data_IF_414974689291
#
_entry.id   IF_414974689291
#
_cell.length_a   1.000
_cell.length_b   1.000
_cell.length_c   1.000
_cell.angle_alpha   90.00
_cell.angle_beta   90.00
_cell.angle_gamma   90.00
#
_symmetry.space_group_name_H-M   'P 1'
#
loop_
_entity.id
_entity.type
_entity.pdbx_description
1 polymer ?
#
# COMPACT_ATOMS: atom_id res chain seq x y z
N UNK A 1 -73.36 -50.15 27.62
CA UNK A 1 -72.26 -50.10 26.61
C UNK A 1 -71.61 -48.97 26.43
N UNK A 2 -70.51 -48.34 26.71
CA UNK A 2 -70.13 -47.32 26.92
C UNK A 2 -70.09 -46.48 25.42
N UNK A 3 -70.18 -45.30 25.33
CA UNK A 3 -69.94 -44.41 23.88
C UNK A 3 -68.54 -43.43 24.68
N UNK A 4 -67.79 -43.80 23.60
CA UNK A 4 -66.58 -43.23 23.57
C UNK A 4 -66.41 -42.03 23.19
N UNK A 5 -66.00 -40.54 23.48
CA UNK A 5 -65.94 -39.62 23.07
C UNK A 5 -64.73 -39.59 22.61
N UNK A 6 -64.47 -39.50 21.41
CA UNK A 6 -63.40 -38.97 20.85
C UNK A 6 -62.85 -37.70 20.47
N UNK A 7 -61.89 -37.14 22.00
CA UNK A 7 -61.62 -36.01 21.54
C UNK A 7 -60.64 -35.72 20.57
N UNK A 8 -60.56 -35.48 19.51
CA UNK A 8 -59.62 -34.62 18.29
C UNK A 8 -58.99 -33.67 18.70
N UNK A 9 -57.79 -33.68 19.35
CA UNK A 9 -56.61 -32.44 19.29
C UNK A 9 -56.47 -31.76 18.30
N UNK A 10 -56.51 -30.48 18.18
CA UNK A 10 -56.42 -30.14 17.36
C UNK A 10 -54.86 -29.79 17.12
N UNK A 11 -53.81 -29.86 17.01
CA UNK A 11 -52.56 -29.82 16.75
C UNK A 11 -52.71 -28.16 16.06
N UNK A 12 -53.16 -27.21 16.23
CA UNK A 12 -52.87 -25.78 15.90
C UNK A 12 -51.51 -25.66 15.26
N UNK A 13 -50.60 -25.99 14.26
CA UNK A 13 -49.29 -25.73 13.95
C UNK A 13 -48.86 -23.91 14.15
N UNK A 14 -48.03 -23.90 14.94
CA UNK A 14 -47.60 -22.85 15.37
C UNK A 14 -47.28 -21.41 14.73
N UNK A 15 -46.75 -22.23 12.92
CA UNK A 15 -46.46 -21.48 12.00
C UNK A 15 -48.13 -20.48 11.36
N UNK A 16 -49.32 -20.39 11.69
CA UNK A 16 -50.21 -19.88 11.42
C UNK A 16 -50.60 -18.79 12.82
N UNK A 17 -49.84 -18.97 13.55
CA UNK A 17 -49.77 -17.79 14.76
C UNK A 17 -48.95 -16.72 14.43
N UNK A 18 -47.39 -17.50 13.43
CA UNK A 18 -46.10 -16.26 13.92
C UNK A 18 -46.78 -15.25 12.10
N UNK A 19 -47.33 -15.84 11.38
CA UNK A 19 -47.83 -15.52 9.92
C UNK A 19 -48.53 -13.93 9.98
N UNK A 20 -49.32 -13.88 10.81
CA UNK A 20 -50.28 -13.14 11.50
C UNK A 20 -49.79 -12.02 12.27
N UNK A 21 -48.93 -12.55 13.16
CA UNK A 21 -48.18 -11.44 13.70
C UNK A 21 -47.35 -10.56 13.19
N UNK A 22 -46.38 -11.19 12.16
CA UNK A 22 -45.66 -10.60 11.51
C UNK A 22 -46.33 -9.53 10.29
N UNK A 23 -47.65 -9.88 9.74
CA UNK A 23 -48.54 -8.94 9.06
C UNK A 23 -48.73 -7.90 9.81
N UNK A 24 -49.39 -8.07 11.03
CA UNK A 24 -49.81 -6.97 11.88
C UNK A 24 -48.48 -6.14 11.71
N UNK A 25 -47.85 -6.83 12.86
CA UNK A 25 -46.46 -6.01 13.45
C UNK A 25 -45.96 -4.76 11.99
N UNK A 26 -45.67 -5.39 11.12
CA UNK A 26 -45.29 -5.08 9.39
C UNK A 26 -46.41 -3.71 9.01
N UNK A 27 -47.78 -3.69 9.37
CA UNK A 27 -48.53 -3.08 8.73
C UNK A 27 -48.59 -1.62 9.52
N UNK A 28 -48.26 -1.89 11.07
CA UNK A 28 -47.92 -1.07 11.94
C UNK A 28 -46.51 -0.11 11.43
N UNK A 29 -45.72 -0.56 10.84
CA UNK A 29 -43.95 0.08 10.69
C UNK A 29 -44.56 0.82 9.51
N UNK A 30 -45.44 0.51 8.60
CA UNK A 30 -45.96 1.13 7.54
C UNK A 30 -46.53 2.22 7.26
N UNK A 31 -47.49 2.09 8.34
CA UNK A 31 -47.99 3.36 9.32
C UNK A 31 -47.58 4.49 10.29
N UNK A 32 -46.18 4.08 10.19
CA UNK A 32 -45.17 5.45 10.72
C UNK A 32 -45.88 5.15 12.59
N UNK A 33 -46.39 4.42 12.98
CA UNK A 33 -46.89 3.84 14.47
C UNK A 33 -46.15 3.74 15.22
N UNK A 34 -44.91 3.80 15.68
CA UNK A 34 -43.90 3.30 16.25
C UNK A 34 -44.00 2.89 17.77
N UNK A 35 -44.60 3.09 18.05
CA UNK A 35 -45.27 2.65 19.51
C UNK A 35 -46.01 1.34 19.39
N UNK A 36 -47.04 1.30 18.74
CA UNK A 36 -47.68 -0.12 18.64
C UNK A 36 -46.70 -0.73 17.75
N UNK A 37 -45.61 -0.41 17.14
CA UNK A 37 -44.94 -1.46 16.48
C UNK A 37 -43.87 -2.09 17.16
N UNK A 38 -43.17 -1.31 18.52
CA UNK A 38 -42.85 -2.25 19.26
C UNK A 38 -43.82 -2.57 20.18
N UNK A 39 -44.93 -2.27 20.84
CA UNK A 39 -45.44 -3.10 21.50
C UNK A 39 -46.21 -4.59 20.69
N UNK A 40 -45.86 -4.46 19.27
CA UNK A 40 -46.75 -5.94 18.43
C UNK A 40 -45.27 -6.56 18.46
N UNK A 41 -44.39 -6.22 18.61
CA UNK A 41 -42.56 -7.32 18.51
C UNK A 41 -42.27 -7.68 20.10
N UNK A 42 -42.95 -7.16 21.18
CA UNK A 42 -42.81 -7.40 22.48
C UNK A 42 -43.89 -8.49 22.78
N UNK A 43 -44.68 -8.99 22.25
CA UNK A 43 -46.01 -9.71 22.37
C UNK A 43 -45.52 -10.65 21.07
N UNK A 44 -44.67 -10.58 20.36
CA UNK A 44 -44.28 -11.73 19.71
C UNK A 44 -42.49 -12.37 20.69
N UNK A 45 -42.35 -11.84 21.48
CA UNK A 45 -41.27 -11.99 22.42
C UNK A 45 -42.15 -12.73 23.31
N UNK A 46 -43.14 -12.72 24.02
CA UNK A 46 -43.61 -13.14 25.29
C UNK A 46 -44.56 -14.36 24.66
N UNK A 47 -44.88 -14.53 23.30
CA UNK A 47 -44.92 -15.91 22.44
C UNK A 47 -44.12 -16.90 22.15
N UNK A 48 -43.20 -15.82 22.27
CA UNK A 48 -41.33 -17.22 22.19
C UNK A 48 -41.86 -17.47 20.38
N UNK A 49 -42.28 -16.72 19.59
CA UNK A 49 -41.94 -16.51 18.28
C UNK A 49 -40.68 -16.62 17.82
N UNK A 50 -40.15 -17.23 16.93
CA UNK A 50 -38.49 -16.91 16.39
C UNK A 50 -39.02 -17.07 15.05
N UNK A 51 -39.07 -16.41 14.24
CA UNK A 51 -39.27 -16.05 12.93
C UNK A 51 -38.17 -14.94 11.99
N UNK A 52 -37.87 -15.48 10.58
CA UNK A 52 -36.95 -14.37 10.05
C UNK A 52 -37.85 -13.01 9.80
N UNK A 53 -39.25 -13.49 9.53
CA UNK A 53 -40.05 -12.05 9.35
C UNK A 53 -39.98 -11.36 10.27
N UNK A 54 -39.90 -12.06 12.27
CA UNK A 54 -39.62 -11.14 13.47
C UNK A 54 -38.29 -10.73 13.21
N UNK A 55 -37.17 -11.12 13.28
CA UNK A 55 -35.76 -10.71 13.00
C UNK A 55 -35.82 -9.21 11.77
N UNK A 56 -36.57 -9.57 11.09
CA UNK A 56 -36.38 -8.43 10.09
C UNK A 56 -37.17 -7.26 10.43
N UNK A 57 -38.06 -7.37 10.82
CA UNK A 57 -39.11 -6.06 11.81
C UNK A 57 -37.98 -5.65 12.67
N UNK A 58 -37.57 -6.59 13.54
CA UNK A 58 -36.06 -5.93 14.62
C UNK A 58 -35.68 -5.07 14.46
N UNK A 59 -35.02 -5.91 12.94
CA UNK A 59 -33.71 -4.98 12.11
C UNK A 59 -34.18 -3.36 11.88
N UNK A 60 -35.49 -3.64 11.56
CA UNK A 60 -35.91 -2.15 10.59
C UNK A 60 -36.55 -0.92 12.34
N UNK A 61 -37.13 -1.61 12.89
CA UNK A 61 -37.30 -0.91 14.10
C UNK A 61 -35.83 -0.49 15.15
N UNK A 62 -34.86 -0.64 14.96
CA UNK A 62 -33.52 -0.24 15.10
C UNK A 62 -32.80 0.54 14.53
N UNK A 63 -33.44 0.71 13.26
CA UNK A 63 -32.92 1.56 11.89
C UNK A 63 -33.55 2.69 12.37
N UNK A 64 -35.12 2.65 13.06
CA UNK A 64 -36.20 4.03 13.31
C UNK A 64 -35.34 4.87 13.60
N UNK A 65 -34.25 4.42 14.45
CA UNK A 65 -33.40 5.89 15.60
C UNK A 65 -31.44 5.46 15.34
N UNK A 66 -31.08 5.51 14.37
CA UNK A 66 -30.05 4.93 13.34
C UNK A 66 -28.95 5.93 13.59
N UNK A 67 -28.84 7.36 14.43
CA UNK A 67 -27.93 7.97 15.02
C UNK A 67 -27.21 7.53 16.20
N UNK A 68 -28.15 6.26 16.92
CA UNK A 68 -27.40 5.56 18.04
C UNK A 68 -26.53 4.58 17.50
N UNK A 69 -25.46 4.54 17.70
CA UNK A 69 -24.47 3.47 17.08
C UNK A 69 -25.08 2.08 17.84
N UNK A 70 -25.53 1.79 18.85
CA UNK A 70 -25.81 0.64 19.54
C UNK A 70 -27.57 0.00 19.32
N UNK A 71 -28.07 1.19 18.54
CA UNK A 71 -29.18 0.59 17.72
C UNK A 71 -28.98 0.52 16.13
N UNK A 72 -27.95 0.50 15.74
CA UNK A 72 -27.47 -0.02 14.14
C UNK A 72 -26.32 -1.56 14.88
N UNK A 73 -25.86 -1.64 15.89
CA UNK A 73 -25.34 -2.84 16.17
C UNK A 73 -26.49 -3.94 16.10
N UNK A 74 -27.54 -3.29 17.24
CA UNK A 74 -28.74 -4.35 17.39
C UNK A 74 -29.58 -4.73 16.19
N UNK A 75 -29.72 -3.84 15.27
CA UNK A 75 -29.77 -4.12 13.66
C UNK A 75 -29.19 -4.90 13.08
N UNK A 76 -27.84 -5.06 13.40
CA UNK A 76 -26.76 -5.65 12.26
C UNK A 76 -27.28 -7.27 12.77
N UNK A 77 -26.84 -7.25 14.69
CA UNK A 77 -27.55 -8.75 15.02
C UNK A 77 -29.09 -8.98 14.84
N UNK A 78 -30.19 -7.98 14.39
CA UNK A 78 -30.89 -9.05 14.14
C UNK A 78 -31.57 -9.61 12.48
N UNK A 79 -30.68 -8.53 11.71
CA UNK A 79 -30.70 -8.68 10.21
C UNK A 79 -29.76 -9.78 9.82
N UNK A 80 -28.58 -10.17 10.47
CA UNK A 80 -28.06 -11.34 10.23
C UNK A 80 -28.51 -12.86 10.77
N UNK A 81 -29.61 -12.30 11.77
CA UNK A 81 -30.54 -13.61 12.42
C UNK A 81 -31.61 -13.99 11.11
N UNK A 82 -32.16 -12.59 10.55
CA UNK A 82 -32.88 -13.14 9.62
C UNK A 82 -32.18 -13.67 8.43
N UNK A 83 -31.22 -13.11 8.13
CA UNK A 83 -30.64 -14.32 7.04
C UNK A 83 -30.40 -15.26 6.93
N UNK A 84 -30.01 -15.72 8.25
CA UNK A 84 -29.58 -16.97 8.95
C UNK A 84 -30.70 -18.25 8.56
N UNK A 85 -32.01 -17.76 9.25
CA UNK A 85 -32.92 -18.37 8.97
C UNK A 85 -34.10 -18.05 8.22
N UNK A 86 -34.00 -16.97 6.97
CA UNK A 86 -34.50 -16.92 5.78
C UNK A 86 -34.52 -18.48 4.74
N UNK A 87 -33.47 -19.09 4.47
CA UNK A 87 -33.40 -20.11 3.67
C UNK A 87 -34.51 -21.51 4.26
N UNK A 88 -34.69 -21.38 5.96
CA UNK A 88 -34.96 -22.69 6.45
C UNK A 88 -36.69 -22.54 6.65
N UNK A 89 -36.81 -21.17 6.57
CA UNK A 89 -38.14 -21.04 6.55
C UNK A 89 -39.84 -21.84 5.81
N UNK A 90 -40.78 -22.27 6.77
CA UNK A 90 -41.81 -22.96 6.01
C UNK A 90 -42.58 -22.68 4.36
N UNK A 91 -42.86 -23.47 3.87
CA UNK A 91 -43.77 -22.79 2.67
C UNK A 91 -44.72 -21.46 3.06
N UNK A 92 -45.57 -21.95 4.01
CA UNK A 92 -46.59 -20.55 4.32
C UNK A 92 -45.70 -19.36 4.93
N UNK A 93 -45.06 -19.91 5.86
CA UNK A 93 -43.78 -18.42 6.22
C UNK A 93 -42.94 -17.78 4.99
N UNK A 94 -43.14 -18.32 3.80
CA UNK A 94 -41.92 -17.75 3.12
C UNK A 94 -42.96 -17.17 1.99
N UNK A 95 -44.33 -17.40 1.76
CA UNK A 95 -45.73 -17.13 1.18
C UNK A 95 -45.63 -15.38 1.93
N UNK A 96 -45.69 -15.39 3.28
CA UNK A 96 -45.92 -14.24 4.15
C UNK A 96 -44.56 -13.27 4.17
N UNK A 97 -44.07 -13.77 3.57
CA UNK A 97 -42.48 -13.40 3.80
C UNK A 97 -42.86 -12.41 2.05
N UNK A 98 -43.18 -13.17 1.56
CA UNK A 98 -43.11 -12.64 0.10
C UNK A 98 -44.29 -11.77 -0.29
N UNK A 99 -45.31 -11.86 0.23
CA UNK A 99 -46.25 -11.27 0.53
C UNK A 99 -46.11 -9.44 1.06
N UNK A 100 -45.47 -9.03 1.91
CA UNK A 100 -44.88 -8.51 2.78
C UNK A 100 -43.56 -7.77 1.69
N UNK A 101 -43.17 -8.62 0.93
CA UNK A 101 -42.13 -8.30 -0.02
C UNK A 101 -40.56 -8.07 1.00
N UNK A 102 -40.76 -9.09 1.60
CA UNK A 102 -39.34 -9.08 3.06
C UNK A 102 -38.92 -10.46 2.11
N UNK A 103 -38.01 -10.49 1.34
CA UNK A 103 -37.11 -10.68 -0.32
C UNK A 103 -35.70 -11.30 0.45
N UNK A 104 -34.80 -11.94 -0.20
CA UNK A 104 -33.36 -11.88 0.29
C UNK A 104 -32.76 -10.88 0.08
N UNK A 105 -33.50 -10.33 -1.55
CA UNK A 105 -33.07 -8.76 -1.45
C UNK A 105 -33.36 -7.63 -0.89
N UNK A 106 -34.45 -7.84 -0.20
CA UNK A 106 -34.81 -6.72 0.66
C UNK A 106 -33.69 -6.95 2.50
N UNK A 107 -33.43 -8.35 2.40
CA UNK A 107 -32.57 -8.55 3.56
C UNK A 107 -30.73 -7.85 3.02
N UNK A 108 -30.39 -8.07 1.96
CA UNK A 108 -29.20 -7.81 1.84
C UNK A 108 -29.30 -6.52 1.47
N UNK A 109 -30.68 -5.52 1.03
CA UNK A 109 -30.55 -4.02 1.17
C UNK A 109 -30.77 -3.32 2.49
N UNK A 110 -31.35 -3.92 3.37
CA UNK A 110 -31.13 -3.29 4.48
C UNK A 110 -29.80 -3.33 5.41
N UNK A 111 -29.19 -4.77 5.47
CA UNK A 111 -27.69 -4.88 5.36
C UNK A 111 -26.43 -3.64 4.71
N UNK A 112 -27.17 -3.28 3.49
CA UNK A 112 -26.05 -2.61 3.16
C UNK A 112 -26.63 -1.43 3.50
N UNK A 113 -27.24 -0.49 4.10
CA UNK A 113 -28.11 0.84 4.61
C UNK A 113 -27.70 0.63 6.29
N UNK A 114 -27.27 -0.76 6.94
CA UNK A 114 -26.80 -0.63 8.32
C UNK A 114 -25.01 -0.68 8.10
N UNK A 115 -24.77 -1.05 6.71
CA UNK A 115 -23.14 -0.88 6.42
C UNK A 115 -22.57 -0.04 6.11
N UNK A 116 -23.13 1.21 5.53
CA UNK A 116 -23.44 2.32 5.02
C UNK A 116 -23.80 3.51 6.45
N UNK A 117 -24.45 2.94 7.55
CA UNK A 117 -24.47 3.56 8.79
C UNK A 117 -23.41 3.75 9.78
N UNK A 118 -23.10 2.10 9.85
CA UNK A 118 -22.12 1.39 10.85
C UNK A 118 -20.56 2.54 10.03
N UNK A 119 -20.57 2.65 8.70
CA UNK A 119 -19.16 2.88 8.06
C UNK A 119 -19.12 4.46 8.49
N UNK A 120 -20.12 5.16 8.47
CA UNK A 120 -20.16 6.85 8.50
C UNK A 120 -19.84 6.89 10.36
N UNK A 121 -19.99 6.22 11.37
CA UNK A 121 -19.43 6.05 12.46
C UNK A 121 -18.06 5.62 12.61
N UNK A 122 -17.86 4.57 12.22
CA UNK A 122 -16.67 4.18 11.56
C UNK A 122 -15.47 5.77 10.83
N UNK A 123 -16.04 6.54 9.86
CA UNK A 123 -15.19 7.61 9.62
C UNK A 123 -15.14 9.12 10.59
N UNK A 124 -16.34 8.67 11.34
CA UNK A 124 -16.14 10.04 12.24
C UNK A 124 -15.47 9.82 13.58
N UNK A 125 -14.97 8.72 14.01
CA UNK A 125 -14.07 8.00 15.11
C UNK A 125 -13.18 7.99 14.33
N UNK A 126 -12.64 7.37 13.30
CA UNK A 126 -11.45 7.70 12.16
C UNK A 126 -10.13 6.79 13.13
N UNK A 127 -10.28 5.60 13.43
CA UNK A 127 -9.37 4.78 14.42
C UNK A 127 -8.76 3.65 13.90
N UNK A 128 -7.99 3.18 14.04
CA UNK A 128 -7.42 1.87 13.30
C UNK A 128 -8.22 0.73 14.14
N UNK A 129 -8.61 0.64 15.61
CA UNK A 129 -9.61 0.04 16.05
C UNK A 129 -10.92 -0.12 15.71
N UNK A 130 -11.10 0.52 15.11
CA UNK A 130 -12.82 0.52 14.75
C UNK A 130 -12.63 0.33 12.81
N UNK A 131 -11.69 0.98 12.60
CA UNK A 131 -11.40 0.38 10.79
C UNK A 131 -11.43 -1.31 10.63
N UNK A 132 -10.75 -1.91 11.88
CA UNK A 132 -10.56 -3.08 11.67
C UNK A 132 -12.01 -4.19 12.28
N UNK A 133 -12.52 -3.41 13.00
CA UNK A 133 -13.92 -3.57 13.95
C UNK A 133 -14.92 -4.05 12.36
N UNK A 134 -14.70 -2.66 11.80
CA UNK A 134 -15.87 -3.00 10.68
C UNK A 134 -15.57 -3.89 9.50
N UNK A 135 -14.23 -3.93 9.32
CA UNK A 135 -13.39 -5.27 8.22
C UNK A 135 -13.84 -6.68 8.35
N UNK A 136 -14.02 -6.87 9.90
CA UNK A 136 -14.02 -8.16 10.56
C UNK A 136 -15.38 -8.59 10.42
N UNK A 137 -16.57 -7.20 10.95
CA UNK A 137 -17.87 -7.49 10.67
C UNK A 137 -19.07 -7.45 9.62
N UNK A 138 -18.10 -6.59 9.09
CA UNK A 138 -18.76 -5.99 7.69
C UNK A 138 -18.00 -6.72 6.43
N UNK A 139 -17.42 -7.72 6.25
CA UNK A 139 -16.48 -8.26 5.40
C UNK A 139 -16.68 -7.85 4.08
N UNK A 140 -18.41 -8.47 3.48
CA UNK A 140 -19.02 -8.23 2.60
C UNK A 140 -19.33 -6.91 2.14
N UNK A 141 -18.96 -6.14 3.31
CA UNK A 141 -19.91 -4.35 2.62
C UNK A 141 -18.88 -4.20 1.23
N UNK A 142 -19.95 -3.44 0.49
CA UNK A 142 -19.17 -2.19 -0.34
C UNK A 142 -17.78 -0.88 0.05
N UNK A 143 -17.93 -1.36 1.69
CA UNK A 143 -17.06 0.05 2.10
C UNK A 143 -15.87 -0.99 2.31
N UNK A 144 -15.73 -2.27 2.47
CA UNK A 144 -14.78 -3.07 3.12
C UNK A 144 -13.32 -2.40 2.44
N UNK A 145 -13.16 -2.14 1.05
CA UNK A 145 -11.96 -1.83 0.07
C UNK A 145 -11.45 -0.17 0.76
N UNK A 146 -12.58 0.61 0.81
CA UNK A 146 -12.40 1.71 1.83
C UNK A 146 -11.54 1.72 3.23
N UNK A 147 -12.27 0.89 3.99
CA UNK A 147 -11.92 1.09 5.06
C UNK A 147 -10.38 0.79 4.94
N UNK A 148 -10.05 -0.76 4.74
CA UNK A 148 -8.67 -1.01 4.76
C UNK A 148 -7.87 0.06 4.00
N UNK A 149 -8.11 0.96 3.15
CA UNK A 149 -7.20 2.04 2.74
C UNK A 149 -6.81 2.87 3.55
N UNK A 150 -8.36 3.32 4.31
CA UNK A 150 -7.87 4.57 5.22
C UNK A 150 -7.26 4.15 7.45
N UNK A 151 -7.30 2.74 7.01
CA UNK A 151 -6.60 2.18 8.02
C UNK A 151 -4.99 2.16 7.76
N UNK A 152 -4.70 1.74 6.25
CA UNK A 152 -3.53 1.92 5.85
C UNK A 152 -2.82 3.25 6.11
N UNK A 153 -3.53 3.86 5.78
CA UNK A 153 -3.61 5.72 5.99
C UNK A 153 -3.01 5.73 7.14
N UNK A 154 -3.69 5.37 7.86
CA UNK A 154 -3.07 5.57 9.51
C UNK A 154 -2.13 5.39 10.43
N UNK A 155 -1.91 3.82 9.59
CA UNK A 155 -0.48 3.38 9.82
C UNK A 155 0.52 4.09 9.43
N UNK A 156 0.30 4.36 8.13
CA UNK A 156 1.50 5.26 7.49
C UNK A 156 1.75 6.68 7.96
N UNK A 157 0.48 7.18 8.86
CA UNK A 157 0.70 8.54 9.42
C UNK A 157 1.31 8.34 10.77
N UNK A 158 0.84 7.24 11.31
CA UNK A 158 2.10 6.49 12.73
C UNK A 158 3.42 6.38 12.65
N UNK A 159 3.38 5.50 11.06
CA UNK A 159 4.90 5.46 10.89
C UNK A 159 5.72 7.07 10.56
N UNK A 160 4.97 7.75 10.18
CA UNK A 160 5.54 8.91 9.61
C UNK A 160 5.58 10.17 10.49
N UNK A 161 5.20 9.93 12.15
CA UNK A 161 5.00 10.72 12.95
C UNK A 161 6.48 10.03 13.85
N UNK A 162 6.76 8.99 13.87
CA UNK A 162 7.67 8.43 14.79
C UNK A 162 9.02 8.63 13.14
N UNK A 163 8.83 8.33 12.57
CA UNK A 163 9.85 9.16 11.07
C UNK A 163 11.22 8.38 11.31
N UNK A 164 11.34 6.84 11.41
CA UNK A 164 12.15 6.50 11.25
C UNK A 164 12.29 5.17 10.42
N UNK A 165 13.64 4.86 9.89
CA UNK A 165 14.33 3.88 8.63
C UNK A 165 13.30 2.41 8.98
N UNK A 166 13.42 2.28 10.11
CA UNK A 166 12.37 1.05 11.17
C UNK A 166 11.09 1.01 10.87
N UNK A 167 10.64 2.16 11.21
CA UNK A 167 8.98 2.53 11.12
C UNK A 167 8.30 2.43 9.72
N UNK A 168 9.13 3.18 8.90
CA UNK A 168 8.29 2.86 7.09
C UNK A 168 9.06 1.18 6.70
N UNK A 169 9.93 0.49 7.34
CA UNK A 169 10.23 -1.22 6.87
C UNK A 169 8.84 -1.61 6.87
N UNK A 170 8.56 -1.24 8.57
CA UNK A 170 7.85 -2.09 9.26
C UNK A 170 6.65 -1.82 8.20
N UNK A 171 5.94 -0.89 7.88
CA UNK A 171 4.71 -0.32 7.37
C UNK A 171 5.09 -0.98 5.58
N UNK A 172 5.75 -0.95 5.17
CA UNK A 172 5.80 -1.73 3.63
C UNK A 172 6.10 -3.43 4.04
N UNK A 173 6.63 -3.53 5.16
CA UNK A 173 6.16 -5.47 5.32
C UNK A 173 4.85 -5.54 5.64
N UNK A 174 3.84 -4.81 6.37
CA UNK A 174 3.01 -4.82 6.63
C UNK A 174 1.67 -4.55 5.88
N UNK A 175 2.27 -3.90 4.59
CA UNK A 175 1.19 -3.02 3.81
C UNK A 175 1.96 -3.09 2.31
N UNK A 176 2.22 -4.04 1.59
CA UNK A 176 2.60 -4.51 0.35
C UNK A 176 2.23 -4.03 -0.48
N UNK A 177 0.77 -3.62 -0.59
CA UNK A 177 0.12 -3.12 -1.64
C UNK A 177 -0.86 -1.99 -1.36
N UNK A 178 -0.28 -1.31 -0.05
CA UNK A 178 -0.83 -0.26 0.50
C UNK A 178 -0.44 1.06 -0.69
N UNK A 179 -1.88 2.36 -1.17
CA UNK A 179 -1.29 2.96 -1.40
C UNK A 179 -0.44 3.74 -1.52
N UNK A 180 0.21 3.97 -0.25
CA UNK A 180 1.32 5.04 0.38
C UNK A 180 2.36 4.12 0.42
N UNK A 181 2.83 3.00 -0.18
CA UNK A 181 3.93 1.60 0.02
C UNK A 181 5.22 2.87 -1.12
N UNK A 182 4.93 3.70 -2.20
CA UNK A 182 6.26 4.02 -2.58
C UNK A 182 6.43 4.99 -1.94
N UNK A 183 5.86 5.95 -1.22
CA UNK A 183 5.97 7.28 0.01
C UNK A 183 6.59 6.67 0.95
N UNK A 184 6.33 5.13 1.61
CA UNK A 184 7.11 5.04 2.58
C UNK A 184 8.34 4.42 2.14
N UNK A 185 8.56 3.75 1.03
CA UNK A 185 9.84 3.28 0.16
C UNK A 185 10.59 4.29 0.26
N UNK A 186 10.06 5.74 -0.58
CA UNK A 186 11.62 6.37 -0.60
C UNK A 186 11.96 6.93 0.60
N UNK A 187 11.01 7.17 1.83
CA UNK A 187 11.62 7.42 3.04
C UNK A 187 12.67 6.78 3.78
N UNK A 188 11.96 5.44 3.53
CA UNK A 188 12.74 4.26 3.98
C UNK A 188 14.27 4.63 3.43
N UNK A 189 14.41 4.59 2.56
CA UNK A 189 15.92 4.78 1.39
C UNK A 189 16.58 5.83 1.81
N UNK A 190 15.74 7.00 1.85
CA UNK A 190 16.55 8.11 2.82
C UNK A 190 16.93 8.00 3.64
N UNK A 191 15.99 7.52 4.80
CA UNK A 191 16.64 7.61 6.28
C UNK A 191 17.62 6.49 6.34
N UNK A 192 17.50 5.20 5.65
CA UNK A 192 18.26 4.51 6.22
C UNK A 192 19.98 4.86 5.42
N UNK A 193 19.78 5.36 4.55
CA UNK A 193 21.09 5.78 3.67
C UNK A 193 21.74 7.13 4.81
N UNK A 194 20.60 8.09 5.20
CA UNK A 194 21.07 8.83 6.78
C UNK A 194 22.01 8.28 7.40
N UNK A 195 21.08 7.08 7.89
CA UNK A 195 21.84 6.64 9.53
C UNK A 195 22.79 5.57 9.40
N UNK A 196 22.93 5.02 8.15
CA UNK A 196 24.11 4.08 7.77
C UNK A 196 25.42 4.86 7.39
N UNK A 197 24.89 5.68 6.71
CA UNK A 197 26.64 7.04 6.53
C UNK A 197 26.60 8.13 7.14
N UNK A 198 25.72 8.58 8.51
CA UNK A 198 25.96 9.28 9.49
C UNK A 198 27.58 9.58 9.46
N UNK A 199 28.58 8.90 10.14
CA UNK A 199 29.79 8.75 10.40
C UNK A 199 30.46 9.66 9.58
N UNK A 200 30.21 9.07 8.13
CA UNK A 200 30.53 9.75 6.44
C UNK A 200 31.92 8.69 6.62
N UNK A 201 32.13 7.42 7.05
CA UNK A 201 33.36 6.82 6.57
C UNK A 201 33.40 6.19 5.51
N UNK A 202 34.54 5.73 5.03
CA UNK A 202 34.51 4.90 3.67
C UNK A 202 33.94 3.68 3.61
N UNK A 203 34.28 3.38 5.00
CA UNK A 203 33.83 2.03 5.17
C UNK A 203 32.43 1.89 5.43
N UNK A 204 31.35 3.43 5.63
CA UNK A 204 30.40 3.12 6.14
C UNK A 204 29.24 3.45 4.85
N UNK A 205 29.94 3.79 3.65
CA UNK A 205 29.65 3.62 2.39
C UNK A 205 29.83 2.46 1.88
N UNK A 206 30.74 2.04 1.81
CA UNK A 206 31.28 0.21 1.20
C UNK A 206 30.24 -0.53 1.43
N UNK A 207 30.03 -0.29 3.04
CA UNK A 207 28.85 -1.30 4.17
C UNK A 207 27.29 -1.50 3.51
N UNK A 208 27.28 0.82 3.40
CA UNK A 208 26.07 0.66 2.64
C UNK A 208 25.80 0.50 1.44
N UNK A 209 26.57 -0.07 0.23
CA UNK A 209 26.66 -0.03 -0.84
C UNK A 209 25.81 -1.74 -0.92
N UNK A 210 26.95 -2.61 0.00
CA UNK A 210 26.67 -4.01 -0.15
C UNK A 210 25.65 -4.68 0.70
N UNK A 211 24.73 -4.14 1.44
CA UNK A 211 23.74 -3.85 1.99
C UNK A 211 22.68 -3.49 0.96
N UNK A 212 22.56 -3.04 0.55
CA UNK A 212 21.25 -1.90 -0.38
C UNK A 212 21.76 -1.72 -2.10
N UNK A 213 22.25 -2.85 -2.82
CA UNK A 213 23.08 -2.52 -3.87
C UNK A 213 21.65 -1.97 -5.28
N UNK A 214 20.74 -2.06 -4.56
CA UNK A 214 19.85 -1.52 -5.73
C UNK A 214 19.32 0.13 -5.45
N UNK A 215 20.04 0.42 -4.27
CA UNK A 215 19.57 1.83 -3.43
C UNK A 215 19.53 3.38 -4.76
N UNK A 216 19.01 3.96 -4.85
CA UNK A 216 18.49 5.24 -5.71
C UNK A 216 19.63 5.90 -5.12
N UNK A 217 20.40 6.21 -4.38
CA UNK A 217 21.35 6.66 -3.88
C UNK A 217 22.81 5.77 -4.34
N UNK A 218 22.90 5.13 -5.00
CA UNK A 218 24.34 4.00 -5.99
C UNK A 218 25.18 5.19 -6.24
N UNK A 219 24.64 6.15 -7.04
CA UNK A 219 25.21 7.01 -7.94
C UNK A 219 26.36 8.05 -6.88
N UNK A 220 25.49 8.46 -5.80
CA UNK A 220 25.77 9.97 -5.08
C UNK A 220 26.95 8.61 -4.49
N UNK A 221 26.74 7.55 -3.45
CA UNK A 221 27.20 6.41 -2.59
C UNK A 221 29.22 6.41 -3.09
N UNK A 222 28.86 6.43 -4.24
CA UNK A 222 29.79 5.32 -5.29
C UNK A 222 30.75 6.59 -5.48
N UNK A 223 30.34 8.11 -5.87
CA UNK A 223 31.45 9.36 -6.14
C UNK A 223 31.88 9.47 -4.44
N UNK A 224 31.18 9.53 -3.34
CA UNK A 224 31.61 9.49 -2.13
C UNK A 224 32.93 8.73 -1.94
N UNK A 225 32.79 7.34 -1.95
CA UNK A 225 33.69 6.58 -2.22
C UNK A 225 35.07 6.50 -2.72
N UNK A 226 35.14 7.41 -4.20
CA UNK A 226 35.69 7.50 -5.45
C UNK A 226 36.61 9.04 -4.57
N UNK A 227 35.92 9.60 -4.32
CA UNK A 227 36.74 10.77 -3.42
C UNK A 227 37.64 10.54 -2.38
N UNK A 228 36.90 9.22 -1.11
CA UNK A 228 37.97 9.03 -0.17
C UNK A 228 39.33 8.09 -1.25
N UNK A 229 38.94 7.07 -1.88
CA UNK A 229 39.96 6.13 -2.92
C UNK A 229 41.04 7.51 -3.45
N UNK A 230 40.38 8.66 -3.71
CA UNK A 230 41.50 9.34 -4.27
C UNK A 230 42.57 10.66 -3.72
N UNK A 231 42.12 10.35 -2.46
CA UNK A 231 43.04 11.29 -1.68
C UNK A 231 44.61 11.22 -1.32
N UNK A 232 44.63 10.15 -1.37
CA UNK A 232 46.31 9.60 -1.73
C UNK A 232 46.77 9.67 -3.24
N UNK A 233 46.13 9.68 -4.18
CA UNK A 233 45.80 9.78 -5.23
C UNK A 233 46.83 8.41 -5.85
N UNK A 234 46.92 7.14 -5.60
CA UNK A 234 47.32 6.02 -6.04
C UNK A 234 46.59 5.15 -6.57
N UNK A 235 47.00 4.62 -7.72
CA UNK A 235 46.99 3.52 -8.41
C UNK A 235 46.29 2.45 -8.22
N UNK A 236 46.59 1.87 -7.22
CA UNK A 236 45.74 0.86 -6.37
C UNK A 236 44.48 0.83 -5.91
N UNK A 237 44.22 2.15 -5.49
CA UNK A 237 42.79 2.61 -5.08
C UNK A 237 42.02 2.82 -6.28
N UNK A 238 42.49 3.52 -7.04
CA UNK A 238 41.51 3.61 -8.45
C UNK A 238 41.24 2.36 -9.23
N UNK A 239 42.39 1.65 -9.04
CA UNK A 239 41.73 -0.13 -10.03
C UNK A 239 40.84 -0.82 -8.66
N UNK A 240 40.76 -0.78 -7.46
CA UNK A 240 40.32 -0.84 -6.56
C UNK A 240 38.67 -0.80 -6.67
N UNK A 241 38.53 0.64 -6.93
CA UNK A 241 37.08 0.93 -7.32
C UNK A 241 36.53 1.02 -8.90
N UNK A 242 37.28 0.50 -9.56
CA UNK A 242 37.23 -0.17 -11.21
C UNK A 242 36.66 -1.63 -11.30
N UNK A 243 37.47 -2.31 -10.37
CA UNK A 243 36.94 -3.71 -10.22
C UNK A 243 35.68 -3.91 -9.54
N UNK A 244 35.99 -3.21 -8.26
CA UNK A 244 34.35 -3.29 -7.55
C UNK A 244 32.97 -2.83 -7.96
N UNK A 245 33.19 -1.66 -8.51
CA UNK A 245 32.21 -0.83 -9.63
C UNK A 245 32.20 -0.72 -10.60
N UNK A 246 31.66 -2.34 -11.33
CA UNK A 246 31.87 -2.50 -12.85
C UNK A 246 31.16 -1.33 -13.60
N UNK A 247 29.80 -1.28 -12.48
CA UNK A 247 28.80 -0.42 -13.85
C UNK A 247 28.40 1.13 -12.97
N UNK A 248 29.61 1.40 -12.46
CA UNK A 248 29.67 2.88 -12.09
C UNK A 248 29.35 4.07 -13.16
N UNK A 249 29.10 4.79 -12.66
CA UNK A 249 28.38 6.47 -13.97
C UNK A 249 29.99 7.07 -13.32
N UNK A 250 30.62 6.50 -12.35
CA UNK A 250 31.73 7.45 -12.29
C UNK A 250 33.10 6.80 -12.29
N UNK A 251 33.26 5.86 -13.54
CA UNK A 251 33.90 4.39 -13.93
C UNK A 251 34.93 5.56 -14.44
N UNK A 252 34.50 6.02 -15.61
CA UNK A 252 35.67 7.03 -16.49
C UNK A 252 36.44 8.29 -16.18
N UNK A 253 35.78 8.55 -14.58
CA UNK A 253 36.57 9.61 -13.79
C UNK A 253 37.44 8.67 -13.05
N UNK A 254 37.38 7.60 -12.63
CA UNK A 254 38.13 6.83 -11.91
C UNK A 254 39.26 6.80 -12.56
N UNK A 255 39.40 5.97 -13.53
CA UNK A 255 39.54 6.22 -15.00
C UNK A 255 40.68 6.54 -15.58
N UNK A 256 40.06 7.79 -15.68
CA UNK A 256 41.02 9.11 -15.76
C UNK A 256 42.22 9.55 -14.64
N UNK A 257 41.70 9.43 -13.41
CA UNK A 257 42.60 9.75 -12.43
C UNK A 257 43.50 8.31 -12.43
N UNK A 258 43.25 6.97 -12.52
CA UNK A 258 44.36 6.21 -12.36
C UNK A 258 45.37 6.36 -13.62
N UNK A 259 44.89 6.61 -14.89
CA UNK A 259 46.01 7.24 -16.27
C UNK A 259 47.10 7.92 -15.39
N UNK A 260 46.27 9.22 -14.96
CA UNK A 260 46.91 10.56 -14.38
C UNK A 260 48.05 10.00 -13.09
N UNK A 261 47.65 9.31 -12.30
CA UNK A 261 48.62 8.83 -11.67
C UNK A 261 49.68 7.87 -11.84
N UNK A 262 49.36 7.34 -13.01
CA UNK A 262 50.22 6.90 -13.72
C UNK A 262 51.02 7.21 -14.73
N UNK A 263 51.66 8.21 -13.96
CA UNK A 263 52.02 9.01 -15.21
C UNK A 263 51.57 9.22 -16.97
N UNK A 264 50.45 9.21 -16.75
CA UNK A 264 49.72 8.66 -18.44
C UNK A 264 50.61 7.34 -19.01
N UNK A 265 51.16 6.40 -18.73
CA UNK A 265 51.02 5.20 -19.48
C UNK A 265 50.28 4.23 -19.38
N UNK A 266 50.02 4.17 -20.77
CA UNK A 266 48.73 3.79 -21.21
C UNK A 266 48.67 2.27 -21.07
N UNK A 267 49.64 1.40 -21.18
CA UNK A 267 49.82 -0.33 -21.18
C UNK A 267 49.66 -0.37 -19.30
N UNK A 268 49.46 0.19 -18.33
CA UNK A 268 49.09 -0.11 -17.02
C UNK A 268 47.62 0.11 -16.79
N UNK A 269 46.55 0.49 -18.07
CA UNK A 269 45.22 0.97 -18.08
C UNK A 269 44.64 -0.22 -18.64
N UNK A 270 45.45 -0.65 -19.97
CA UNK A 270 44.89 -1.16 -21.30
C UNK A 270 43.97 -2.64 -20.67
N UNK A 271 44.57 -3.40 -19.59
CA UNK A 271 44.27 -4.57 -19.16
C UNK A 271 43.22 -4.42 -18.40
N UNK A 272 42.72 -3.14 -18.04
CA UNK A 272 41.21 -3.30 -17.29
C UNK A 272 40.03 -3.50 -18.01
N UNK A 273 39.23 -4.14 -17.30
CA UNK A 273 37.92 -4.00 -17.65
C UNK A 273 37.22 -2.52 -18.17
N UNK A 274 37.94 -2.01 -19.46
CA UNK A 274 36.69 -0.83 -19.60
C UNK A 274 36.08 -0.76 -20.72
N UNK A 275 35.06 0.03 -21.23
CA UNK A 275 34.50 0.15 -22.23
C UNK A 275 35.54 0.60 -23.46
N UNK A 276 34.96 0.28 -24.41
CA UNK A 276 36.50 0.33 -26.10
C UNK A 276 36.44 1.72 -26.16
N UNK A 277 35.01 2.73 -26.18
CA UNK A 277 35.80 3.82 -26.30
C UNK A 277 36.63 4.59 -25.59
N UNK A 278 36.43 3.95 -24.08
CA UNK A 278 37.25 4.76 -23.21
C UNK A 278 38.68 4.43 -23.47
N UNK A 279 38.96 3.20 -23.61
CA UNK A 279 40.40 2.20 -24.41
C UNK A 279 40.63 3.34 -25.46
N UNK A 280 40.10 3.23 -26.52
CA UNK A 280 40.54 3.98 -27.75
C UNK A 280 41.05 5.80 -27.79
N UNK A 281 40.24 6.26 -26.89
CA UNK A 281 40.36 7.74 -26.70
C UNK A 281 42.09 8.05 -25.53
N UNK A 282 41.99 7.24 -24.59
CA UNK A 282 42.80 7.26 -23.79
C UNK A 282 44.47 6.94 -24.98
N UNK A 283 43.82 5.29 -25.55
CA UNK A 283 45.15 5.23 -26.64
C UNK A 283 45.64 6.73 -27.71
N UNK A 284 44.95 6.81 -27.57
CA UNK A 284 45.26 8.22 -28.92
C UNK A 284 45.88 9.27 -28.05
N UNK A 285 45.21 9.50 -26.83
CA UNK A 285 45.72 10.72 -25.93
C UNK A 285 47.28 10.61 -25.62
N UNK A 286 47.50 9.25 -25.29
CA UNK A 286 48.62 8.75 -24.95
C UNK A 286 49.54 8.44 -25.79
N UNK A 287 49.31 8.34 -27.14
CA UNK A 287 50.56 8.52 -28.70
C UNK A 287 50.55 10.11 -28.24
N UNK A 288 49.92 11.03 -28.68
CA UNK A 288 50.07 12.63 -28.44
C UNK A 288 50.46 12.93 -27.48
N UNK A 289 50.40 12.91 -26.37
CA UNK A 289 51.33 13.15 -25.44
C UNK A 289 52.71 13.03 -25.12
N UNK A 290 53.43 12.07 -26.42
CA UNK A 290 54.71 11.73 -25.94
C UNK A 290 55.60 12.07 -27.21
N UNK A 291 54.68 13.01 -28.08
CA UNK A 291 55.36 13.90 -29.12
C UNK A 291 55.19 15.33 -28.82
N UNK A 292 56.72 16.58 -29.28
CA UNK A 292 56.88 17.19 -28.98
C UNK A 292 55.79 18.20 -29.65
N UNK A 293 54.87 18.92 -28.75
CA UNK A 293 54.05 19.61 -29.84
C UNK A 293 54.02 21.06 -29.72
N UNK A 294 53.98 21.97 -30.23
CA UNK A 294 54.65 23.91 -30.39
C UNK A 294 52.82 24.00 -30.60
N UNK A 295 52.66 25.31 -29.72
CA UNK A 295 51.48 25.98 -30.08
C UNK A 295 51.52 26.91 -31.10
N UNK A 296 51.02 27.20 -32.11
CA UNK A 296 51.16 27.62 -33.31
C UNK A 296 49.76 29.09 -33.52
N UNK A 297 50.08 30.09 -33.02
CA UNK A 297 48.86 31.68 -33.02
C UNK A 297 48.34 32.20 -34.21
N UNK A 298 48.05 31.69 -34.77
CA UNK A 298 47.53 32.19 -36.26
C UNK A 298 45.48 32.51 -36.37
N UNK A 299 45.54 33.70 -37.25
CA UNK A 299 43.84 33.67 -37.50
C UNK A 299 43.55 33.23 -35.80
N UNK A 300 43.76 34.08 -34.82
CA UNK A 300 42.74 34.42 -33.79
C UNK A 300 42.68 32.91 -33.05
N UNK A 301 43.06 32.22 -33.52
CA UNK A 301 43.07 30.77 -32.89
C UNK A 301 44.37 30.07 -32.56
N UNK A 302 44.27 29.13 -31.80
CA UNK A 302 45.80 28.30 -30.99
C UNK A 302 45.62 27.06 -31.61
N UNK A 303 46.34 26.64 -32.73
CA UNK A 303 46.57 25.48 -33.29
C UNK A 303 48.02 24.59 -32.74
N UNK A 304 48.04 23.40 -32.42
CA UNK A 304 49.30 22.64 -32.15
C UNK A 304 49.96 21.82 -33.66
N UNK A 305 51.29 22.44 -34.01
CA UNK A 305 52.10 21.16 -34.18
C UNK A 305 52.99 19.93 -33.94
N UNK A 306 53.47 19.26 -34.89
CA UNK A 306 54.40 18.56 -34.36
C UNK A 306 56.10 19.49 -35.03
N UNK A 307 56.90 18.94 -34.31
CA UNK A 307 58.23 19.80 -34.66
C UNK A 307 58.46 20.12 -35.88
N UNK A 308 57.80 19.26 -36.77
CA UNK A 308 58.02 19.16 -38.73
C UNK A 308 56.89 20.32 -38.77
N UNK A 309 56.19 20.79 -38.23
CA UNK A 309 55.22 21.67 -38.47
C UNK A 309 53.53 21.21 -38.94
N UNK A 310 53.99 19.85 -39.13
CA UNK A 310 52.03 19.43 -38.91
C UNK A 310 51.03 19.40 -37.94
N UNK A 311 50.26 19.67 -38.42
CA UNK A 311 49.08 19.80 -37.42
C UNK A 311 48.64 18.77 -36.84
N UNK A 312 48.68 18.60 -35.85
CA UNK A 312 48.49 17.50 -34.75
C UNK A 312 46.95 17.38 -34.02
N UNK A 313 46.97 18.88 -33.89
CA UNK A 313 45.20 19.12 -32.62
C UNK A 313 45.06 20.24 -33.19
N UNK A 314 43.99 20.29 -34.09
CA UNK A 314 43.12 22.33 -34.29
C UNK A 314 42.69 22.97 -33.20
N UNK A 315 42.71 23.87 -33.21
CA UNK A 315 42.00 25.09 -32.35
C UNK A 315 40.42 25.09 -32.77
N UNK A 316 40.11 25.01 -31.32
CA UNK A 316 38.36 25.53 -31.89
C UNK A 316 38.51 26.80 -31.76
N UNK A 317 38.03 27.44 -33.33
CA UNK A 317 37.70 28.81 -33.60
C UNK A 317 36.67 29.16 -32.43
N UNK A 318 37.14 29.98 -31.60
CA UNK A 318 36.08 31.18 -31.44
C UNK A 318 34.81 31.56 -32.59
N UNK A 319 33.73 31.15 -33.05
CA UNK A 319 32.97 31.85 -33.75
C UNK A 319 32.20 32.82 -32.81
#
# INVERSE_FOLDING_TARGET
MTRALIYILLIISPSLSYSQSVKKAYKLYEKGDVIKFRESLEKMDEKAIESAGKFYLYSIFYLIDNQIRDNVDSSFFFINKSKESYPEVTEKEMETLQELNITRESLDSVLSIIDSIEYNFVLDENTIEEYRRYMQDHSSSKFYVSAMENWHSLEFNNSSLINTWMSYKKFMESFPDSREYNMAKSRYEELIFLDKTADMRLSSYELFLENNPTTPYRDSVEYMILKYYSILNTPDNYKKFINKYLKSTHKRLAVNLLYHSLNREFSEVSDLPLPRDLIDSLEIISSKDKQEIIGVYENKGVSFSDVDGKFVLSGISKN
#
